data_IF_716470091108
#
_entry.id   IF_716470091108
#
_cell.length_a   1.000
_cell.length_b   1.000
_cell.length_c   1.000
_cell.angle_alpha   90.00
_cell.angle_beta   90.00
_cell.angle_gamma   90.00
#
_symmetry.space_group_name_H-M   'P 1'
#
loop_
_entity.id
_entity.type
_entity.pdbx_description
1 polymer ?
#
# COMPACT_ATOMS: atom_id res chain seq x y z
N UNK A 1 -55.91 7.87 31.60
CA UNK A 1 -54.49 7.66 32.08
C UNK A 1 -52.92 7.99 30.94
N UNK A 2 -52.66 9.06 31.37
CA UNK A 2 -51.69 10.18 30.68
C UNK A 2 -50.23 9.18 29.65
N UNK A 3 -49.65 9.57 28.76
CA UNK A 3 -48.29 9.19 28.51
C UNK A 3 -48.00 8.00 28.10
N UNK A 4 -47.89 7.96 26.65
CA UNK A 4 -46.62 7.29 26.14
C UNK A 4 -45.25 6.82 26.49
N UNK A 5 -45.16 5.86 25.60
CA UNK A 5 -43.85 5.43 24.94
C UNK A 5 -42.59 6.00 25.46
N UNK A 6 -41.89 4.67 25.98
CA UNK A 6 -40.36 4.77 27.02
C UNK A 6 -39.49 3.52 26.02
N UNK A 7 -40.25 2.88 24.96
CA UNK A 7 -39.02 1.84 24.41
C UNK A 7 -38.23 2.12 23.18
N UNK A 8 -38.81 3.37 22.46
CA UNK A 8 -38.28 4.28 21.13
C UNK A 8 -36.76 4.57 21.07
N UNK A 9 -36.39 5.05 22.73
CA UNK A 9 -35.26 5.39 22.68
C UNK A 9 -33.80 4.86 22.47
N UNK A 10 -33.82 3.42 22.50
CA UNK A 10 -32.34 2.16 22.56
C UNK A 10 -32.12 2.38 20.97
N UNK A 11 -33.08 2.72 20.02
CA UNK A 11 -32.60 2.29 18.94
C UNK A 11 -32.18 3.26 17.71
N UNK A 12 -32.36 4.89 18.14
CA UNK A 12 -32.59 5.99 17.92
C UNK A 12 -30.73 6.37 18.10
N UNK A 13 -30.37 5.68 19.70
CA UNK A 13 -28.86 6.42 19.95
C UNK A 13 -27.87 5.22 19.11
N UNK A 14 -28.28 4.33 18.17
CA UNK A 14 -27.41 3.43 16.92
C UNK A 14 -26.75 3.87 16.31
N UNK A 15 -27.62 4.66 15.80
CA UNK A 15 -27.92 5.56 14.69
C UNK A 15 -26.90 7.11 14.66
N UNK A 16 -26.78 7.33 15.79
CA UNK A 16 -26.12 8.40 16.06
C UNK A 16 -24.81 8.10 16.43
N UNK A 17 -24.99 6.77 16.72
CA UNK A 17 -23.17 6.59 17.69
C UNK A 17 -22.71 5.58 15.97
N UNK A 18 -23.29 5.56 14.94
CA UNK A 18 -22.66 4.81 13.76
C UNK A 18 -21.69 5.83 12.68
N UNK A 19 -22.02 7.31 13.16
CA UNK A 19 -21.35 8.22 12.56
C UNK A 19 -19.52 8.73 12.84
N UNK A 20 -19.43 7.64 13.48
CA UNK A 20 -17.66 7.80 14.02
C UNK A 20 -16.41 6.29 13.97
N UNK A 21 -17.71 5.25 12.98
CA UNK A 21 -16.60 4.62 12.39
C UNK A 21 -16.11 4.79 11.13
N UNK A 22 -15.89 5.85 10.85
CA UNK A 22 -14.45 6.62 9.71
C UNK A 22 -13.53 6.11 10.13
N UNK A 23 -12.40 5.49 10.42
CA UNK A 23 -11.09 5.35 10.76
C UNK A 23 -10.53 3.85 10.76
N UNK A 24 -10.63 3.12 10.11
CA UNK A 24 -9.95 2.10 10.00
C UNK A 24 -9.14 1.75 8.09
N UNK A 25 -8.50 2.66 7.81
CA UNK A 25 -8.15 1.92 6.99
C UNK A 25 -6.93 1.13 7.28
N UNK A 26 -7.51 0.00 7.11
CA UNK A 26 -6.84 -1.66 7.41
C UNK A 26 -6.09 -1.65 6.51
N UNK A 27 -4.61 -1.50 6.28
CA UNK A 27 -3.63 -2.16 5.79
C UNK A 27 -2.41 -0.98 5.72
N UNK A 28 -1.40 -1.07 6.99
CA UNK A 28 0.16 -0.46 6.54
C UNK A 28 0.96 -1.43 5.53
N UNK A 29 0.12 -0.70 3.95
CA UNK A 29 1.63 -1.21 2.67
C UNK A 29 2.31 0.44 3.36
N UNK A 30 3.17 0.29 3.98
CA UNK A 30 4.29 1.65 4.56
C UNK A 30 4.22 1.68 2.85
N UNK A 31 4.90 3.19 2.26
CA UNK A 31 5.64 3.08 1.36
C UNK A 31 6.77 2.53 1.23
N UNK A 32 6.85 1.35 1.21
CA UNK A 32 8.12 0.70 1.27
C UNK A 32 8.39 0.23 0.10
N UNK A 33 10.31 1.41 -0.16
CA UNK A 33 10.00 0.55 -1.81
C UNK A 33 10.33 -0.64 -1.90
N UNK A 34 10.70 -1.37 -0.86
CA UNK A 34 10.80 -2.69 -1.03
C UNK A 34 9.85 -3.76 -0.39
N UNK A 35 8.57 -4.81 -1.18
CA UNK A 35 8.13 -5.52 -0.96
C UNK A 35 9.45 -7.11 -0.58
N UNK A 36 9.03 -7.72 0.32
CA UNK A 36 9.94 -8.64 0.67
C UNK A 36 9.37 -10.01 0.02
N UNK A 37 8.27 -9.73 0.10
CA UNK A 37 7.49 -11.11 -0.48
C UNK A 37 7.54 -11.28 -1.79
N UNK A 38 8.12 -10.09 -2.39
CA UNK A 38 8.56 -9.98 -4.11
C UNK A 38 9.99 -10.21 -4.02
N UNK A 39 10.88 -10.50 -3.43
CA UNK A 39 12.27 -10.97 -3.26
C UNK A 39 12.05 -12.72 -4.04
N UNK A 40 12.65 -12.43 -5.07
CA UNK A 40 12.82 -13.79 -5.67
C UNK A 40 14.45 -14.06 -6.47
N UNK A 41 15.07 -15.39 -6.48
CA UNK A 41 16.55 -15.59 -7.34
C UNK A 41 16.18 -15.95 -8.66
N UNK A 42 14.87 -15.74 -9.14
CA UNK A 42 14.19 -16.27 -10.35
C UNK A 42 15.64 -15.70 -11.92
N UNK A 43 15.51 -16.64 -12.69
CA UNK A 43 16.06 -15.87 -13.70
C UNK A 43 15.59 -14.79 -14.32
N UNK A 44 16.52 -13.46 -15.07
CA UNK A 44 16.19 -12.73 -15.47
C UNK A 44 16.97 -12.69 -17.08
N UNK A 45 16.85 -11.77 -17.93
CA UNK A 45 17.75 -11.70 -19.41
C UNK A 45 18.74 -10.60 -18.87
N UNK A 46 19.61 -10.97 -19.30
CA UNK A 46 20.94 -10.19 -19.40
C UNK A 46 20.50 -8.81 -20.55
N UNK A 47 19.75 -8.62 -21.13
CA UNK A 47 19.40 -7.24 -21.57
C UNK A 47 19.35 -6.12 -20.45
N UNK A 48 20.12 -5.08 -21.11
CA UNK A 48 20.25 -4.18 -20.43
C UNK A 48 19.60 -2.91 -20.45
N UNK A 49 18.89 -2.78 -20.28
CA UNK A 49 17.30 -1.65 -20.06
C UNK A 49 17.42 -1.02 -18.74
N UNK A 50 17.97 -0.08 -18.77
CA UNK A 50 17.85 0.08 -17.25
C UNK A 50 17.13 0.72 -16.47
N UNK A 51 17.19 0.40 -14.88
CA UNK A 51 15.83 1.17 -14.10
C UNK A 51 15.77 1.98 -12.96
N UNK A 52 15.75 3.35 -12.59
CA UNK A 52 16.33 3.58 -11.20
C UNK A 52 14.78 3.20 -10.29
N UNK A 53 15.46 2.51 -9.21
CA UNK A 53 14.72 2.12 -8.48
C UNK A 53 14.16 3.10 -7.13
N UNK A 54 13.01 2.90 -6.41
CA UNK A 54 12.90 3.52 -5.31
C UNK A 54 13.63 4.09 -4.07
N UNK A 55 14.46 3.11 -4.29
CA UNK A 55 15.75 2.84 -3.54
C UNK A 55 17.20 3.79 -3.60
N UNK A 56 16.85 4.52 -4.97
CA UNK A 56 18.04 5.38 -5.28
C UNK A 56 18.81 4.32 -6.22
N UNK A 57 18.38 2.91 -6.36
CA UNK A 57 19.81 2.18 -7.01
C UNK A 57 19.55 2.25 -8.62
N UNK A 58 20.38 1.60 -9.16
CA UNK A 58 20.50 1.51 -11.16
C UNK A 58 19.98 0.13 -10.86
N UNK A 59 18.83 -0.33 -11.66
CA UNK A 59 19.17 -1.93 -11.80
C UNK A 59 19.22 -2.12 -13.33
N UNK A 60 19.53 -3.32 -13.51
CA UNK A 60 20.02 -3.61 -15.26
C UNK A 60 18.94 -3.64 -16.14
N UNK A 61 17.57 -3.51 -15.75
CA UNK A 61 16.82 -4.46 -16.23
C UNK A 61 15.50 -4.30 -15.28
N UNK A 62 14.28 -3.91 -15.35
CA UNK A 62 13.12 -4.63 -14.78
C UNK A 62 12.30 -5.46 -13.96
N UNK A 63 12.92 -6.29 -14.79
CA UNK A 63 12.98 -7.87 -13.71
C UNK A 63 14.25 -7.88 -12.96
N UNK A 64 15.09 -7.50 -12.97
CA UNK A 64 16.25 -7.23 -11.42
C UNK A 64 15.54 -6.75 -10.51
N UNK A 65 14.73 -5.29 -11.18
CA UNK A 65 14.42 -4.44 -10.04
C UNK A 65 12.81 -5.20 -8.96
N UNK A 66 11.98 -5.79 -10.26
CA UNK A 66 11.20 -6.66 -9.26
C UNK A 66 11.54 -8.08 -8.24
N UNK A 67 12.08 -8.38 -9.10
CA UNK A 67 13.08 -9.78 -8.20
C UNK A 67 14.04 -8.66 -6.93
N UNK A 68 14.17 -7.88 -6.86
CA UNK A 68 14.93 -7.02 -5.51
C UNK A 68 13.76 -6.18 -5.23
N UNK A 69 12.54 -7.19 -5.00
CA UNK A 69 11.01 -6.65 -4.53
C UNK A 69 10.81 -5.13 -4.34
N UNK A 70 11.72 -4.62 -5.29
CA UNK A 70 10.82 -3.26 -5.85
C UNK A 70 9.47 -2.89 -6.10
N UNK A 71 8.87 -1.91 -5.54
CA UNK A 71 7.31 -1.67 -5.68
C UNK A 71 7.32 -0.50 -6.55
N UNK A 72 8.23 0.24 -7.04
CA UNK A 72 8.17 1.23 -8.26
C UNK A 72 9.87 1.32 -8.67
N UNK A 73 9.84 2.47 -9.73
CA UNK A 73 10.85 2.20 -10.63
C UNK A 73 11.11 3.25 -11.51
N UNK A 74 11.43 4.27 -11.99
CA UNK A 74 11.02 4.74 -13.28
C UNK A 74 12.50 4.07 -14.14
N UNK A 75 12.19 4.89 -15.54
CA UNK A 75 12.96 4.31 -16.93
C UNK A 75 14.34 4.93 -16.87
N UNK A 76 15.30 4.53 -17.04
CA UNK A 76 17.40 5.10 -17.29
C UNK A 76 17.21 5.11 -15.88
N UNK A 77 18.84 5.15 -15.66
CA UNK A 77 19.78 4.79 -14.26
C UNK A 77 19.27 5.99 -13.88
N UNK A 78 19.45 5.90 -12.30
CA UNK A 78 19.53 6.66 -11.47
C UNK A 78 20.29 7.66 -11.79
N UNK A 79 20.13 9.53 -11.32
CA UNK A 79 20.73 10.37 -10.96
C UNK A 79 22.37 10.31 -10.51
N UNK A 80 23.57 10.12 -10.95
CA UNK A 80 25.08 10.35 -10.31
C UNK A 80 24.74 11.43 -9.64
N UNK A 81 24.92 12.03 -8.45
CA UNK A 81 25.11 13.30 -7.79
C UNK A 81 26.57 13.38 -7.82
#
# INVERSE_FOLDING_TARGET
MKTTNTSSSLFTAVLLMGLMALSSCGAGKTLACIDKSKISDGPCTLQYDPVCGCDGKTYGNACMAEHAGLTSWASGECAKK
#
